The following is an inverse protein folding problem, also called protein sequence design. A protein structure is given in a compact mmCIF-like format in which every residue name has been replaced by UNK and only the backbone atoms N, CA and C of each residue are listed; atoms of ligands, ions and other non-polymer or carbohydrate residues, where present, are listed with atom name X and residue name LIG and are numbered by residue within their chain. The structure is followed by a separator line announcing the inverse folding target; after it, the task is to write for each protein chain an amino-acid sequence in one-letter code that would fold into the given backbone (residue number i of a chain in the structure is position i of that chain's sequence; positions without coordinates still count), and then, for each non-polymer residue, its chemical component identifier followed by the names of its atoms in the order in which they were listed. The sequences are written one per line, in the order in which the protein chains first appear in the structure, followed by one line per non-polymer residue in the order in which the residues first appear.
data_IF_530866317949
#
_entry.id   IF_530866317949
#
_cell.length_a   1.000
_cell.length_b   1.000
_cell.length_c   1.000
_cell.angle_alpha   90.00
_cell.angle_beta   90.00
_cell.angle_gamma   90.00
#
_symmetry.space_group_name_H-M   'P 1'
#
loop_
_entity.id
_entity.type
_entity.pdbx_description
1 polymer ?
#
# COMPACT_ATOMS: atom_id res chain seq x y z
N UNK A 1 -10.29 37.84 26.08
CA UNK A 1 -8.90 36.48 25.85
C UNK A 1 -8.56 36.50 23.83
N UNK A 2 -7.60 37.00 23.72
CA UNK A 2 -6.40 36.60 22.93
C UNK A 2 -6.59 35.05 22.55
N UNK A 3 -6.81 34.71 21.12
CA UNK A 3 -6.93 33.26 20.99
C UNK A 3 -5.21 32.92 20.55
N UNK A 4 -4.70 31.88 21.45
CA UNK A 4 -3.00 31.71 20.85
C UNK A 4 -3.45 31.19 19.28
N UNK A 5 -2.31 31.47 18.67
CA UNK A 5 -1.75 30.92 17.12
C UNK A 5 -1.57 29.60 17.12
N UNK A 6 -2.53 28.99 16.43
CA UNK A 6 -2.41 27.31 16.04
C UNK A 6 -1.19 27.28 15.34
N UNK A 7 -0.18 27.02 15.98
CA UNK A 7 1.17 26.28 15.31
C UNK A 7 0.81 25.56 13.83
N UNK A 8 1.56 25.95 12.92
CA UNK A 8 1.52 25.51 12.10
C UNK A 8 2.01 24.24 11.92
N UNK A 9 1.46 22.79 11.63
CA UNK A 9 2.65 21.72 11.76
C UNK A 9 3.91 21.69 11.36
N UNK A 10 4.86 21.92 11.96
CA UNK A 10 6.12 21.62 11.77
C UNK A 10 6.99 20.10 10.74
N UNK A 11 6.74 20.65 9.18
CA UNK A 11 7.45 19.34 8.17
C UNK A 11 8.49 18.83 8.61
N UNK A 12 8.41 17.76 9.62
CA UNK A 12 9.47 17.02 9.81
C UNK A 12 9.92 15.58 8.99
N UNK A 13 11.05 15.76 8.48
CA UNK A 13 11.46 14.94 7.27
C UNK A 13 11.75 13.06 8.13
N UNK A 14 11.49 12.55 7.56
CA UNK A 14 11.76 11.07 8.15
C UNK A 14 12.36 10.31 8.63
N UNK A 15 13.65 10.96 7.68
CA UNK A 15 15.44 10.81 7.78
C UNK A 15 16.08 11.47 8.95
N UNK A 16 15.15 12.71 9.51
CA UNK A 16 16.07 13.40 10.44
C UNK A 16 15.13 13.54 11.54
N UNK A 17 13.72 12.75 12.09
CA UNK A 17 13.07 13.23 13.17
C UNK A 17 12.89 12.47 14.11
N UNK A 18 14.55 11.45 14.35
CA UNK A 18 15.10 11.39 15.81
C UNK A 18 15.01 12.23 17.18
N UNK A 19 14.91 12.01 18.06
CA UNK A 19 14.75 12.13 19.43
C UNK A 19 16.73 13.11 19.34
N UNK A 20 17.49 12.58 19.01
CA UNK A 20 18.88 13.25 19.40
C UNK A 20 19.41 12.30 17.81
N UNK A 21 21.18 12.45 18.19
CA UNK A 21 21.63 11.72 16.54
C UNK A 21 21.85 10.37 16.74
N UNK A 22 21.64 9.62 18.07
CA UNK A 22 21.41 8.27 17.98
C UNK A 22 19.97 7.56 17.89
N UNK A 23 19.14 7.90 18.20
CA UNK A 23 18.01 7.78 18.39
C UNK A 23 17.73 7.11 16.54
N UNK A 24 16.72 6.51 16.25
CA UNK A 24 16.37 5.81 15.18
C UNK A 24 15.21 6.57 14.74
N UNK A 25 15.40 7.45 13.65
CA UNK A 25 14.09 8.12 12.67
C UNK A 25 12.79 7.67 12.49
N UNK A 26 12.06 7.95 12.11
CA UNK A 26 10.75 7.44 11.57
C UNK A 26 10.97 6.62 10.31
N UNK A 27 11.78 6.75 9.42
CA UNK A 27 11.99 5.83 8.40
C UNK A 27 13.09 4.56 9.02
N UNK A 28 13.63 4.74 9.91
CA UNK A 28 14.51 3.47 10.15
C UNK A 28 13.78 2.31 10.99
N UNK A 29 12.55 2.79 11.64
CA UNK A 29 11.59 2.21 12.44
C UNK A 29 10.41 1.71 11.58
N UNK A 30 10.76 2.67 9.79
CA UNK A 30 9.85 1.32 9.30
C UNK A 30 10.35 0.21 8.65
N UNK A 31 11.50 0.65 7.83
CA UNK A 31 12.55 -0.38 7.60
C UNK A 31 12.78 -1.13 8.22
N UNK A 32 13.44 -0.96 9.49
CA UNK A 32 13.65 -2.29 10.63
C UNK A 32 12.15 -3.05 11.02
N UNK A 33 11.21 -2.99 10.77
CA UNK A 33 10.04 -3.20 10.75
C UNK A 33 9.17 -4.09 9.79
N UNK A 34 9.53 -3.73 8.77
CA UNK A 34 9.48 -4.59 7.77
C UNK A 34 10.24 -5.65 7.25
N UNK A 35 11.54 -5.38 7.47
CA UNK A 35 12.58 -6.67 7.54
C UNK A 35 12.46 -7.57 8.75
N UNK A 36 11.80 -7.50 9.47
CA UNK A 36 10.88 -8.48 10.71
C UNK A 36 10.73 -9.48 10.11
N UNK A 37 11.14 -10.86 10.69
CA UNK A 37 10.45 -11.88 9.60
C UNK A 37 8.93 -11.96 9.84
N UNK A 38 7.97 -12.46 8.78
CA UNK A 38 6.51 -12.27 9.02
C UNK A 38 6.32 -11.09 8.70
N UNK A 39 6.78 -9.95 8.86
CA UNK A 39 6.37 -8.61 9.04
C UNK A 39 5.33 -8.35 8.00
N UNK A 40 6.54 -8.67 6.57
CA UNK A 40 5.79 -8.11 5.03
C UNK A 40 4.86 -8.76 4.67
N UNK A 41 4.39 -9.89 5.23
CA UNK A 41 3.72 -10.91 4.77
C UNK A 41 2.40 -10.17 5.45
N UNK A 42 2.28 -10.05 6.51
CA UNK A 42 1.57 -9.39 7.43
C UNK A 42 1.23 -7.93 6.77
N UNK A 43 2.04 -7.62 6.71
CA UNK A 43 1.80 -5.97 5.83
C UNK A 43 0.82 -6.31 4.83
N UNK A 44 1.16 -7.55 3.27
CA UNK A 44 0.40 -7.93 2.45
C UNK A 44 -0.81 -8.39 3.05
N UNK A 45 -1.87 -9.16 3.39
CA UNK A 45 -2.66 -9.50 4.26
C UNK A 45 -3.69 -9.73 5.34
N UNK A 46 -3.10 -8.45 6.26
CA UNK A 46 -3.77 -8.10 7.42
C UNK A 46 -4.41 -6.77 7.01
N UNK A 47 -5.19 -6.45 7.90
CA UNK A 47 -5.59 -4.75 7.99
C UNK A 47 -4.76 -4.22 7.85
N UNK A 48 -4.35 -3.06 7.28
CA UNK A 48 -3.33 -1.77 7.52
C UNK A 48 -3.09 -0.97 8.75
N UNK A 49 -4.58 -0.61 8.94
CA UNK A 49 -4.92 -0.17 9.91
C UNK A 49 -4.28 -0.39 11.12
N UNK A 50 -4.37 -1.24 11.59
CA UNK A 50 -4.07 -2.41 12.94
C UNK A 50 -2.26 -2.54 12.50
N UNK A 51 -1.58 -2.78 11.36
CA UNK A 51 -0.06 -2.66 11.33
C UNK A 51 0.39 -1.25 11.57
N UNK A 52 -0.04 -0.07 11.16
CA UNK A 52 -0.22 0.91 10.97
C UNK A 52 -0.31 1.57 12.64
N UNK A 53 -0.95 0.89 13.37
CA UNK A 53 -0.60 1.60 14.64
C UNK A 53 -0.30 0.74 15.41
N UNK A 54 0.43 -0.23 15.25
CA UNK A 54 1.36 -1.06 15.70
C UNK A 54 3.35 -0.21 15.49
N UNK A 55 3.03 -0.02 14.36
CA UNK A 55 4.36 0.78 14.11
C UNK A 55 4.51 2.42 14.62
N UNK A 56 3.22 2.85 14.74
CA UNK A 56 3.30 4.20 16.05
C UNK A 56 3.32 4.10 16.91
N UNK A 57 3.04 2.89 17.31
CA UNK A 57 3.55 2.44 19.11
C UNK A 57 5.15 2.17 19.26
N UNK A 58 5.52 1.68 17.88
CA UNK A 58 7.05 1.48 18.25
C UNK A 58 7.95 3.14 18.11
N UNK A 59 7.08 3.70 16.86
CA UNK A 59 7.56 4.98 17.29
C UNK A 59 7.55 6.31 18.02
N UNK A 60 6.52 5.79 18.72
CA UNK A 60 5.98 6.42 20.21
C UNK A 60 7.36 6.06 21.08
N UNK A 61 7.38 4.53 21.50
CA UNK A 61 8.41 4.16 22.26
C UNK A 61 10.36 4.60 22.30
N UNK A 62 10.13 5.39 20.65
CA UNK A 62 11.19 5.81 20.14
C UNK A 62 11.08 7.51 20.65
N UNK A 63 10.23 7.69 20.98
CA UNK A 63 9.63 9.48 21.54
C UNK A 63 9.68 10.07 20.20
N UNK A 64 9.19 9.56 19.32
CA UNK A 64 8.44 10.22 18.46
C UNK A 64 6.91 10.04 17.92
N UNK A 65 6.38 11.18 18.44
CA UNK A 65 5.22 11.10 18.99
C UNK A 65 4.15 12.22 17.82
N UNK A 66 4.87 12.36 17.03
CA UNK A 66 4.26 13.77 15.52
C UNK A 66 3.83 12.81 14.43
N UNK A 67 4.12 11.37 14.59
CA UNK A 67 3.45 10.68 12.87
C UNK A 67 2.05 10.31 13.78
N UNK A 68 1.73 9.94 12.27
CA UNK A 68 -0.20 9.42 12.03
C UNK A 68 -0.07 8.15 11.92
N UNK A 69 -1.28 6.84 11.90
CA UNK A 69 -1.28 5.90 11.09
C UNK A 69 -1.28 5.92 9.53
N UNK A 70 -1.94 6.93 9.01
CA UNK A 70 -1.85 7.51 7.46
C UNK A 70 -0.94 7.71 7.25
N UNK A 71 -0.42 8.34 7.91
CA UNK A 71 1.24 9.04 7.16
C UNK A 71 2.05 7.71 7.05
N UNK A 72 2.02 6.64 8.18
CA UNK A 72 2.74 5.73 7.86
C UNK A 72 2.04 4.77 6.71
N UNK A 73 1.20 4.67 6.29
CA UNK A 73 0.29 4.11 5.71
C UNK A 73 0.89 4.74 3.94
N UNK A 74 1.06 5.91 3.95
CA UNK A 74 1.62 6.60 2.88
C UNK A 74 2.92 6.37 2.52
N UNK A 75 3.36 6.30 3.75
CA UNK A 75 4.92 6.27 3.36
C UNK A 75 5.40 4.80 2.67
N UNK A 76 4.66 3.79 3.47
CA UNK A 76 5.08 2.11 3.15
C UNK A 76 4.62 2.45 1.40
N UNK A 77 3.31 2.62 1.22
CA UNK A 77 3.29 2.48 0.18
C UNK A 77 3.85 3.05 -0.84
N UNK A 78 4.41 4.58 -0.79
CA UNK A 78 5.67 5.20 -1.43
C UNK A 78 7.03 4.33 -1.51
N UNK A 79 7.18 3.41 -0.53
CA UNK A 79 8.50 2.62 -0.74
C UNK A 79 8.06 1.01 -1.19
N UNK A 80 7.10 0.82 -1.30
CA UNK A 80 6.72 -0.26 -2.22
C UNK A 80 6.69 0.17 -3.85
N UNK A 81 6.28 1.57 -4.16
CA UNK A 81 5.90 1.98 -5.25
C UNK A 81 7.59 2.45 -5.73
N UNK A 82 8.50 2.90 -4.85
CA UNK A 82 9.91 2.89 -5.55
C UNK A 82 10.66 2.24 -5.78
N UNK A 83 10.13 0.85 -4.53
CA UNK A 83 10.82 -0.53 -5.12
C UNK A 83 10.41 -1.08 -6.37
N UNK A 84 9.36 -1.20 -6.81
CA UNK A 84 8.92 -1.51 -7.76
C UNK A 84 9.21 -1.06 -9.19
N UNK A 85 9.35 0.22 -8.91
CA UNK A 85 9.76 1.29 -10.26
C UNK A 85 11.26 0.94 -10.35
N UNK A 86 11.95 1.15 -9.03
CA UNK A 86 13.66 0.63 -8.88
C UNK A 86 13.93 -0.77 -9.85
N UNK A 87 12.79 -2.07 -8.99
CA UNK A 87 13.04 -3.51 -9.60
C UNK A 87 12.32 -3.58 -10.89
N UNK A 88 12.00 -3.19 -11.85
CA UNK A 88 11.49 -2.61 -12.89
C UNK A 88 12.19 -2.05 -13.95
N UNK A 89 12.86 -1.32 -13.35
CA UNK A 89 14.42 -0.59 -14.23
C UNK A 89 15.11 -1.30 -14.12
N UNK A 90 15.66 -2.42 -13.36
CA UNK A 90 16.42 -3.17 -13.28
C UNK A 90 16.41 -4.35 -13.71
N UNK A 91 15.44 -4.60 -14.22
CA UNK A 91 15.02 -5.59 -14.92
C UNK A 91 14.81 -5.61 -16.39
N UNK A 92 14.43 -4.50 -16.79
CA UNK A 92 13.99 -3.42 -18.11
C UNK A 92 15.63 -3.22 -18.74
N UNK A 93 16.35 -3.23 -18.07
CA UNK A 93 18.41 -3.14 -18.01
C UNK A 93 18.77 -3.87 -17.96
N UNK A 94 18.64 -5.12 -17.97
CA UNK A 94 19.36 -6.40 -17.60
C UNK A 94 20.51 -6.92 -16.49
N UNK A 95 20.17 -5.51 -15.35
CA UNK A 95 21.21 -5.37 -14.40
C UNK A 95 20.69 -6.34 -13.07
N UNK A 96 19.56 -7.05 -13.32
CA UNK A 96 18.86 -7.32 -11.76
C UNK A 96 19.54 -8.96 -11.37
N UNK A 97 20.41 -9.82 -12.27
CA UNK A 97 20.89 -10.63 -12.23
C UNK A 97 23.27 -10.34 -11.07
N UNK A 98 23.31 -8.97 -11.94
CA UNK A 98 24.30 -8.42 -11.56
C UNK A 98 23.81 -7.85 -9.91
N UNK A 99 22.76 -7.19 -10.14
CA UNK A 99 22.16 -7.14 -8.25
C UNK A 99 22.41 -8.42 -7.25
N UNK A 100 21.28 -9.30 -8.09
CA UNK A 100 22.13 -10.83 -6.80
C UNK A 100 22.93 -10.92 -6.59
N UNK A 101 23.86 -10.61 -7.54
CA UNK A 101 25.53 -11.42 -7.76
C UNK A 101 26.28 -10.37 -6.86
N UNK A 102 26.07 -8.85 -6.21
CA UNK A 102 26.74 -8.09 -5.62
C UNK A 102 27.82 -7.33 -6.66
N UNK A 103 27.42 -7.44 -8.13
CA UNK A 103 27.86 -7.03 -8.93
C UNK A 103 28.03 -5.89 -10.17
N UNK A 104 27.22 -5.18 -9.21
CA UNK A 104 26.44 -3.79 -10.25
C UNK A 104 27.56 -2.67 -10.09
N UNK A 105 28.16 -2.11 -11.61
CA UNK A 105 28.06 -0.89 -11.86
C UNK A 105 27.90 -0.21 -10.76
N UNK A 106 29.55 1.01 -10.37
CA UNK A 106 28.83 2.02 -9.65
C UNK A 106 27.89 3.10 -10.14
N UNK A 107 27.78 3.36 -11.66
CA UNK A 107 26.85 3.97 -12.06
C UNK A 107 25.03 3.84 -12.01
N UNK A 108 25.35 2.09 -12.22
CA UNK A 108 23.89 1.61 -12.03
C UNK A 108 23.38 1.77 -10.85
N UNK A 109 24.52 1.18 -9.90
CA UNK A 109 24.15 1.81 -7.70
C UNK A 109 23.70 3.25 -7.79
N UNK A 110 24.15 4.11 -8.06
CA UNK A 110 24.17 5.26 -8.21
C UNK A 110 22.83 6.24 -8.86
N UNK A 111 22.07 5.08 -9.51
CA UNK A 111 20.80 5.42 -10.14
C UNK A 111 19.91 4.55 -9.70
N UNK A 112 20.10 3.26 -8.80
CA UNK A 112 18.93 2.61 -8.31
C UNK A 112 19.05 3.80 -7.30
N UNK A 113 20.06 4.10 -6.30
CA UNK A 113 20.30 5.01 -5.05
C UNK A 113 18.99 6.02 -5.33
N UNK A 114 19.08 6.78 -6.61
CA UNK A 114 18.56 7.89 -6.72
C UNK A 114 16.78 7.54 -6.83
N UNK A 115 16.35 6.53 -7.45
CA UNK A 115 15.19 6.10 -7.44
C UNK A 115 14.75 5.38 -6.25
N UNK A 116 15.64 4.48 -5.71
CA UNK A 116 15.03 4.01 -4.22
C UNK A 116 16.57 3.94 -3.30
N UNK A 117 16.63 5.11 -2.28
CA UNK A 117 17.54 4.74 -1.47
C UNK A 117 17.83 3.57 -0.48
N UNK A 118 16.66 3.23 -0.38
CA UNK A 118 16.40 2.24 0.87
C UNK A 118 16.31 0.50 -0.34
N UNK A 119 17.04 0.31 -1.23
CA UNK A 119 16.57 -0.57 -2.14
C UNK A 119 17.25 -1.74 -1.38
N UNK A 120 17.99 -1.76 -1.36
CA UNK A 120 18.88 -2.98 -0.47
C UNK A 120 18.28 -3.54 0.68
N UNK A 121 17.85 -2.75 1.27
CA UNK A 121 17.26 -3.10 3.03
C UNK A 121 15.65 -3.58 2.32
N UNK A 122 15.03 -2.70 1.39
CA UNK A 122 13.71 -3.16 1.11
C UNK A 122 14.00 -4.34 0.15
N UNK A 123 14.83 -4.42 -0.30
CA UNK A 123 15.32 -5.70 -1.07
C UNK A 123 15.08 -7.50 -0.56
N UNK A 124 15.56 -7.39 1.07
CA UNK A 124 15.70 -8.34 2.13
C UNK A 124 14.23 -8.78 2.27
N UNK A 125 13.39 -7.32 2.55
CA UNK A 125 12.28 -7.42 3.09
C UNK A 125 11.19 -8.00 2.37
N UNK A 126 11.46 -7.90 1.34
CA UNK A 126 10.45 -8.13 -0.11
C UNK A 126 10.71 -9.14 -0.91
N UNK A 127 12.39 -9.48 -1.19
CA UNK A 127 12.06 -10.85 -1.88
C UNK A 127 11.94 -12.10 -1.02
N UNK A 128 11.96 -11.74 0.40
CA UNK A 128 11.18 -12.93 0.65
C UNK A 128 9.65 -13.59 0.37
N UNK A 129 8.98 -12.74 -0.30
CA UNK A 129 7.93 -13.21 -1.04
C UNK A 129 7.83 -13.63 -2.33
N UNK A 130 8.73 -13.03 -3.14
CA UNK A 130 9.62 -14.01 -4.70
C UNK A 130 9.78 -14.69 -4.46
N UNK A 131 10.81 -15.48 -3.47
CA UNK A 131 11.18 -16.59 -3.57
C UNK A 131 9.95 -17.96 -3.14
N UNK A 132 8.71 -17.86 -3.33
CA UNK A 132 7.81 -18.93 -3.65
C UNK A 132 7.56 -19.63 -4.42
N UNK A 133 8.54 -20.04 -5.22
CA UNK A 133 9.22 -21.20 -6.00
C UNK A 133 10.73 -21.74 -6.12
N UNK A 134 10.37 -23.16 -5.58
CA UNK A 134 11.99 -23.51 -5.46
C UNK A 134 13.19 -23.04 -4.32
N UNK A 135 12.94 -23.59 -3.39
CA UNK A 135 13.79 -24.96 -3.16
C UNK A 135 13.58 -25.50 -1.74
N UNK A 136 13.43 -26.98 -1.82
CA UNK A 136 12.88 -28.33 -1.27
C UNK A 136 14.57 -27.81 -0.40
N UNK A 137 14.33 -28.04 1.13
CA UNK A 137 15.43 -28.13 1.98
C UNK A 137 14.70 -28.85 3.38
N UNK A 138 15.56 -30.01 3.38
CA UNK A 138 14.93 -30.64 4.46
C UNK A 138 15.03 -31.07 5.67
N UNK A 139 14.51 -31.07 6.71
CA UNK A 139 14.66 -32.21 7.62
C UNK A 139 15.35 -31.81 9.14
N UNK A 140 14.66 -31.39 10.16
CA UNK A 140 14.90 -31.88 11.68
C UNK A 140 13.66 -32.56 11.79
N UNK A 141 14.17 -33.22 12.76
CA UNK A 141 13.07 -34.11 13.65
C UNK A 141 12.65 -34.12 14.43
N UNK A 142 11.35 -34.67 14.61
CA UNK A 142 10.21 -35.15 15.32
C UNK A 142 9.58 -34.48 16.98
N UNK A 143 8.63 -34.09 16.51
CA UNK A 143 7.53 -34.89 17.57
C UNK A 143 6.49 -34.60 17.12
N UNK A 144 5.55 -35.61 17.34
CA UNK A 144 3.76 -36.43 17.29
C UNK A 144 2.70 -34.98 17.75
N UNK A 145 1.98 -34.54 16.93
CA UNK A 145 0.39 -35.16 17.19
C UNK A 145 -0.40 -34.31 16.17
N UNK A 146 -0.81 -35.67 15.97
CA UNK A 146 -1.91 -35.10 14.45
C UNK A 146 -3.18 -34.85 14.57
N UNK A 147 -4.10 -34.53 13.98
CA UNK A 147 -5.48 -34.79 13.47
C UNK A 147 -5.73 -33.77 12.14
N UNK A 148 -5.75 -34.17 11.11
CA UNK A 148 -6.29 -34.27 9.87
C UNK A 148 -7.04 -32.99 9.20
N UNK A 149 -6.63 -33.28 8.01
CA UNK A 149 -6.78 -32.48 6.59
C UNK A 149 -8.09 -31.89 6.09
N UNK A 150 -8.45 -30.96 5.79
CA UNK A 150 -9.56 -31.17 4.05
C UNK A 150 -9.03 -29.62 3.77
N UNK A 151 -8.38 -29.04 3.07
CA UNK A 151 -8.33 -29.35 1.32
C UNK A 151 -9.42 -27.83 0.94
N UNK A 152 -8.40 -26.90 0.22
CA UNK A 152 -8.31 -26.05 -1.10
C UNK A 152 -9.58 -25.11 -0.96
N UNK A 153 -8.93 -23.86 -1.13
CA UNK A 153 -9.28 -23.14 -2.88
C UNK A 153 -8.13 -21.88 -2.58
N UNK A 154 -7.25 -21.77 -3.74
CA UNK A 154 -6.86 -20.62 -4.15
C UNK A 154 -7.64 -19.41 -4.66
N UNK A 155 -7.67 -18.19 -4.26
CA UNK A 155 -8.28 -17.14 -5.16
C UNK A 155 -7.42 -15.64 -4.09
N UNK A 156 -6.43 -15.11 -5.19
CA UNK A 156 -5.58 -13.75 -5.15
C UNK A 156 -6.97 -12.77 -5.01
N UNK A 157 -6.96 -12.00 -3.85
CA UNK A 157 -7.44 -10.46 -3.94
C UNK A 157 -6.74 -9.50 -3.03
N UNK A 158 -6.79 -8.63 -3.97
CA UNK A 158 -6.24 -7.35 -3.76
C UNK A 158 -6.60 -6.42 -3.03
N UNK A 159 -6.74 -6.26 -1.67
CA UNK A 159 -7.35 -5.16 -1.14
C UNK A 159 -6.75 -3.74 -0.96
N UNK A 160 -7.20 -3.04 -1.87
CA UNK A 160 -7.28 -1.53 -2.10
C UNK A 160 -7.32 -1.09 -0.46
N UNK A 161 -6.84 -0.89 0.57
CA UNK A 161 -8.11 -0.23 1.60
C UNK A 161 -8.03 1.46 1.58
N UNK A 162 -8.65 1.94 0.75
CA UNK A 162 -9.21 3.37 1.02
C UNK A 162 -8.84 3.84 1.93
N UNK A 163 -7.56 4.38 2.51
CA UNK A 163 -7.90 5.00 3.96
C UNK A 163 -8.14 6.36 3.88
N UNK A 164 -9.80 7.22 3.76
CA UNK A 164 -10.54 7.91 3.97
C UNK A 164 -10.21 8.84 5.13
N UNK A 165 -9.32 9.92 5.64
CA UNK A 165 -9.21 10.64 6.87
C UNK A 165 -9.96 11.76 6.79
N UNK A 166 -10.90 11.56 7.69
CA UNK A 166 -11.93 12.34 9.02
C UNK A 166 -11.39 12.28 10.04
N UNK A 167 -11.22 13.47 10.90
CA UNK A 167 -10.94 14.03 12.29
C UNK A 167 -12.14 13.58 12.90
N UNK A 168 -12.16 13.56 14.54
CA UNK A 168 -13.34 13.23 15.47
C UNK A 168 -14.03 15.23 15.78
N UNK A 169 -15.21 15.15 16.20
CA UNK A 169 -16.16 16.09 16.36
C UNK A 169 -16.86 15.38 17.83
N UNK A 170 -16.82 15.60 18.84
CA UNK A 170 -17.68 15.01 19.76
C UNK A 170 -18.11 16.38 20.13
N UNK A 171 -19.58 16.04 21.15
CA UNK A 171 -19.46 15.57 22.07
C UNK A 171 -21.30 15.46 22.97
N UNK A 172 -21.03 14.39 23.95
CA UNK A 172 -21.82 14.00 24.92
C UNK A 172 -23.44 13.91 24.77
N UNK A 173 -23.95 12.44 25.36
CA UNK A 173 -24.75 12.82 26.20
C UNK A 173 -24.80 11.18 26.19
N UNK A 174 -24.98 10.83 28.06
CA UNK A 174 -25.07 9.35 28.79
C UNK A 174 -26.50 8.89 28.43
N UNK A 175 -27.53 7.86 28.38
CA UNK A 175 -28.40 7.16 29.62
C UNK A 175 -28.38 6.01 29.08
N UNK A 176 -28.79 5.52 30.63
CA UNK A 176 -28.22 4.49 31.47
C UNK A 176 -28.84 3.35 31.00
N UNK A 177 -29.02 2.00 31.27
CA UNK A 177 -29.34 1.00 31.43
C UNK A 177 -30.11 -0.18 30.65
N UNK A 178 -29.68 -1.33 30.38
CA UNK A 178 -30.57 -3.14 30.67
C UNK A 178 -30.85 -3.34 29.73
N UNK A 179 -30.18 -5.06 29.25
CA UNK A 179 -30.62 -6.19 29.10
C UNK A 179 -31.14 -6.81 27.93
N UNK A 180 -30.40 -8.06 27.75
CA UNK A 180 -30.52 -9.07 26.84
C UNK A 180 -30.50 -8.58 25.58
N UNK A 181 -29.73 -9.17 24.44
CA UNK A 181 -29.78 -10.16 23.27
C UNK A 181 -28.59 -10.39 22.42
N UNK A 182 -28.18 -11.85 23.23
CA UNK A 182 -27.00 -12.63 21.93
C UNK A 182 -27.81 -12.70 20.83
N UNK A 183 -26.92 -13.02 19.39
CA UNK A 183 -27.56 -13.24 18.40
C UNK A 183 -27.61 -12.59 17.28
N UNK A 184 -27.42 -11.28 16.55
CA UNK A 184 -27.66 -10.98 15.31
C UNK A 184 -26.53 -10.10 15.07
N UNK A 185 -25.47 -9.89 14.95
CA UNK A 185 -24.57 -9.16 14.48
C UNK A 185 -23.52 -9.39 13.12
N UNK A 186 -24.24 -10.41 12.61
CA UNK A 186 -23.51 -10.90 11.49
C UNK A 186 -24.24 -10.67 10.20
N UNK A 187 -25.36 -10.49 10.06
CA UNK A 187 -26.20 -10.20 8.72
C UNK A 187 -26.22 -8.91 8.31
N UNK A 188 -26.14 -7.84 9.01
CA UNK A 188 -26.25 -6.54 8.55
C UNK A 188 -25.00 -6.01 7.50
N UNK A 189 -23.44 -6.59 8.22
CA UNK A 189 -22.65 -6.13 7.67
C UNK A 189 -22.32 -6.15 6.54
N UNK A 190 -22.56 -7.58 6.07
CA UNK A 190 -22.50 -8.31 4.84
C UNK A 190 -23.48 -7.90 3.52
N UNK A 191 -23.92 -7.03 4.17
CA UNK A 191 -25.24 -6.39 3.01
C UNK A 191 -24.92 -4.69 2.96
N UNK A 192 -24.03 -4.15 3.93
CA UNK A 192 -23.45 -3.30 3.62
C UNK A 192 -22.16 -2.94 2.58
N UNK A 193 -21.42 -3.82 2.86
CA UNK A 193 -20.35 -4.63 2.09
C UNK A 193 -20.61 -4.57 0.62
N UNK A 194 -21.40 -5.00 0.30
CA UNK A 194 -22.36 -5.01 -1.33
C UNK A 194 -22.35 -4.57 -1.63
N UNK A 195 -23.31 -3.56 -0.83
CA UNK A 195 -23.84 -2.22 -1.35
C UNK A 195 -22.73 -0.95 -1.81
N UNK A 196 -21.56 -1.12 -0.83
CA UNK A 196 -20.47 -0.36 -1.15
C UNK A 196 -19.41 -0.73 -2.59
N UNK A 197 -19.38 -1.91 -2.73
CA UNK A 197 -19.14 -2.61 -4.05
C UNK A 197 -19.53 -2.47 -5.21
N UNK A 198 -20.71 -2.42 -5.29
CA UNK A 198 -21.85 -2.37 -6.07
C UNK A 198 -21.73 -0.38 -6.30
N UNK A 199 -21.93 0.02 -5.77
CA UNK A 199 -21.84 1.55 -5.99
C UNK A 199 -20.37 2.04 -7.07
N UNK A 200 -19.32 1.43 -6.04
CA UNK A 200 -17.68 1.42 -6.84
C UNK A 200 -18.01 1.24 -8.01
N UNK A 201 -18.42 -0.12 -8.16
CA UNK A 201 -18.57 -0.58 -9.57
C UNK A 201 -19.16 0.12 -10.53
N UNK A 202 -20.27 0.21 -10.29
CA UNK A 202 -21.10 1.71 -10.99
C UNK A 202 -20.05 3.33 -11.32
N UNK A 203 -19.64 3.53 -10.10
CA UNK A 203 -18.32 4.66 -10.16
C UNK A 203 -17.13 4.19 -11.40
N UNK A 204 -16.77 3.27 -11.29
CA UNK A 204 -15.79 3.19 -12.38
C UNK A 204 -16.33 2.63 -13.53
N UNK A 205 -17.77 1.89 -13.73
CA UNK A 205 -18.44 1.55 -15.11
C UNK A 205 -18.55 3.24 -15.36
N UNK A 206 -19.37 3.92 -15.13
CA UNK A 206 -19.69 5.57 -15.36
C UNK A 206 -18.52 5.97 -16.14
N UNK A 207 -17.01 5.99 -14.64
CA UNK A 207 -15.90 6.66 -15.07
C UNK A 207 -15.16 6.56 -16.65
N UNK A 208 -15.44 5.08 -16.62
CA UNK A 208 -14.69 4.40 -17.69
C UNK A 208 -15.38 4.83 -19.00
N UNK A 209 -16.79 4.95 -18.95
CA UNK A 209 -17.55 5.13 -20.70
C UNK A 209 -17.53 6.63 -20.56
N UNK A 210 -17.19 7.42 -19.27
CA UNK A 210 -16.81 8.73 -19.35
C UNK A 210 -15.29 8.94 -20.59
N UNK A 211 -14.47 8.46 -19.60
CA UNK A 211 -13.14 8.37 -20.47
C UNK A 211 -13.02 7.90 -22.00
N UNK A 212 -13.98 6.75 -22.28
CA UNK A 212 -14.13 6.24 -23.60
C UNK A 212 -14.88 7.15 -24.72
N UNK A 213 -15.54 7.79 -23.89
CA UNK A 213 -16.46 9.07 -25.05
C UNK A 213 -15.38 10.64 -24.97
N UNK A 214 -14.56 10.94 -24.08
CA UNK A 214 -13.87 12.06 -23.69
C UNK A 214 -12.73 11.61 -25.12
N UNK A 215 -12.45 10.32 -24.92
CA UNK A 215 -11.03 9.96 -25.69
C UNK A 215 -11.15 9.62 -27.45
N UNK A 216 -12.71 9.09 -27.88
CA UNK A 216 -13.05 9.13 -28.88
C UNK A 216 -13.67 10.58 -29.43
N UNK A 217 -13.93 11.66 -28.88
CA UNK A 217 -14.75 12.86 -29.25
C UNK A 217 -12.87 13.33 -29.62
N UNK A 218 -11.85 13.27 -28.55
CA UNK A 218 -10.55 14.08 -29.05
C UNK A 218 -9.72 13.38 -29.77
N UNK A 219 -9.51 12.15 -30.34
CA UNK A 219 -9.45 11.72 -31.33
C UNK A 219 -10.12 12.15 -32.90
N UNK A 220 -11.81 12.31 -32.54
CA UNK A 220 -12.53 12.41 -33.93
C UNK A 220 -12.00 14.07 -34.04
N UNK A 221 -11.62 14.53 -32.99
CA UNK A 221 -11.50 16.51 -33.50
C UNK A 221 -9.72 16.45 -33.93
N UNK A 222 -9.08 15.42 -33.85
CA UNK A 222 -7.71 15.66 -34.19
C UNK A 222 -7.89 14.81 -35.77
N UNK A 223 -8.23 14.48 -35.62
CA UNK A 223 -8.47 13.30 -37.53
C UNK A 223 -9.04 15.03 -38.07
N UNK A 224 -10.19 15.36 -37.60
CA UNK A 224 -10.59 16.20 -38.71
C UNK A 224 -9.72 17.62 -38.79
N UNK A 225 -9.18 17.96 -37.31
CA UNK A 225 -8.20 18.74 -37.93
C UNK A 225 -6.86 18.71 -38.56
N UNK A 226 -6.43 17.28 -38.80
CA UNK A 226 -5.74 16.66 -39.90
C UNK A 226 -6.07 16.66 -40.94
N UNK A 227 -7.66 17.23 -41.18
CA UNK A 227 -7.78 16.92 -42.74
C UNK A 227 -8.71 15.70 -43.63
N UNK A 228 -8.85 14.92 -42.70
CA UNK A 228 -9.47 13.70 -42.23
C UNK A 228 -10.81 13.87 -43.22
N UNK A 229 -11.83 13.39 -43.69
CA UNK A 229 -13.12 13.57 -43.92
C UNK A 229 -14.44 12.88 -43.17
N UNK A 230 -14.79 13.38 -43.13
CA UNK A 230 -16.00 13.29 -41.88
C UNK A 230 -16.40 11.87 -42.05
N UNK A 231 -16.83 11.17 -43.29
CA UNK A 231 -16.79 9.72 -44.15
C UNK A 231 -16.14 8.85 -42.94
N UNK A 232 -14.88 9.21 -43.23
CA UNK A 232 -13.77 8.44 -43.02
C UNK A 232 -13.81 8.47 -41.28
N UNK A 233 -13.62 9.18 -40.83
CA UNK A 233 -13.55 9.20 -39.62
C UNK A 233 -14.82 8.28 -38.97
N UNK A 234 -15.81 8.91 -39.48
CA UNK A 234 -17.09 8.17 -38.76
C UNK A 234 -17.10 6.33 -38.93
N UNK A 235 -16.37 5.74 -39.95
CA UNK A 235 -15.80 4.50 -40.64
C UNK A 235 -15.17 4.38 -39.56
N UNK A 236 -14.16 4.90 -38.62
CA UNK A 236 -12.87 4.46 -37.98
C UNK A 236 -13.26 4.50 -35.97
N UNK A 237 -14.45 5.88 -36.02
CA UNK A 237 -14.98 5.76 -34.50
C UNK A 237 -16.26 5.94 -34.50
N UNK A 238 -17.05 4.37 -35.07
CA UNK A 238 -18.19 4.27 -34.48
C UNK A 238 -19.35 5.03 -33.41
N UNK A 239 -20.61 5.34 -33.23
CA UNK A 239 -21.04 5.99 -32.26
C UNK A 239 -21.60 4.88 -31.83
#
# INVERSE_FOLDING_TARGET
MPREPCKRPQFKRWDSDGVDAEAPTSIDIVLHWLCLPGNYQRWQSSSKLGLCTEIIACMKDKGITHRAAPAVWHKIHRLEKSFKTATSWLVAEKHFADFQKGTLSEDVKKKLEKQCPYYDELSVAFSRGLSSRSVRQGRCVDKKKVCKEQKTRDDDDTDEEVWSSQSPHLPLRQRDKASAACSTRTHTNDSHRQRLLEIELESKKAQFKAETVCSVALNRKKMLDAGISQEEVDRLLPQ
#
